data_IF_979475399496
#
_entry.id   IF_979475399496
#
_cell.length_a   1.000
_cell.length_b   1.000
_cell.length_c   1.000
_cell.angle_alpha   90.00
_cell.angle_beta   90.00
_cell.angle_gamma   90.00
#
_symmetry.space_group_name_H-M   'P 1'
#
loop_
_entity.id
_entity.type
_entity.pdbx_description
1 polymer ?
#
# COMPACT_ATOMS: atom_id res chain seq x y z
N UNK A 1 0.43 -11.20 24.41
CA UNK A 1 -0.26 -10.07 24.97
C UNK A 1 -0.38 -9.38 23.78
N UNK A 2 -1.08 -9.13 22.57
CA UNK A 2 -1.44 -8.43 21.54
C UNK A 2 -2.42 -8.54 20.46
N UNK A 3 -3.15 -7.98 20.72
CA UNK A 3 -4.38 -8.43 19.69
C UNK A 3 -5.53 -7.04 20.10
N UNK A 4 -5.64 -6.35 20.79
CA UNK A 4 -6.55 -5.05 21.01
C UNK A 4 -6.46 -4.03 20.97
N UNK A 5 -6.20 -4.07 18.85
CA UNK A 5 -5.91 -2.83 18.22
C UNK A 5 -7.27 -2.56 18.02
N UNK A 6 -7.26 -1.41 17.97
CA UNK A 6 -8.49 -0.70 17.59
C UNK A 6 -8.94 -0.57 16.10
N UNK A 7 -10.44 -0.83 16.15
CA UNK A 7 -10.96 -0.98 15.07
C UNK A 7 -10.32 -0.16 13.36
N UNK A 8 -10.60 0.97 14.27
CA UNK A 8 -9.50 2.18 13.71
C UNK A 8 -8.01 1.95 13.41
N UNK A 9 -7.41 1.14 14.48
CA UNK A 9 -5.68 1.39 14.18
C UNK A 9 -5.30 0.93 12.49
N UNK A 10 -4.80 2.02 11.71
CA UNK A 10 -3.88 2.21 10.50
C UNK A 10 -2.69 2.18 11.17
N UNK A 11 -2.06 0.77 10.12
CA UNK A 11 -0.84 0.84 10.08
C UNK A 11 0.04 1.42 9.11
N UNK A 12 0.93 1.56 8.55
CA UNK A 12 2.04 2.04 7.59
C UNK A 12 3.12 1.80 7.14
N UNK A 13 3.28 0.77 6.76
CA UNK A 13 5.02 0.19 6.79
C UNK A 13 5.70 0.14 5.11
N UNK A 14 6.74 0.44 5.20
CA UNK A 14 7.34 1.10 4.21
C UNK A 14 7.64 2.77 4.21
N UNK A 15 8.12 3.31 3.01
CA UNK A 15 8.02 2.17 1.67
C UNK A 15 9.45 1.33 2.14
N UNK A 16 9.48 -0.05 1.47
CA UNK A 16 10.30 -1.10 1.85
C UNK A 16 10.55 -1.40 -0.43
N UNK A 17 12.04 -1.55 -0.08
CA UNK A 17 12.36 -2.40 -1.59
C UNK A 17 11.59 -3.82 -1.98
N UNK A 18 11.03 -3.90 -2.41
CA UNK A 18 10.58 -5.32 -3.24
C UNK A 18 11.47 -6.06 -2.91
N UNK A 19 11.41 -7.64 -2.94
CA UNK A 19 12.04 -8.65 -2.74
C UNK A 19 13.17 -8.71 -3.59
N UNK A 20 12.27 -8.24 -5.05
CA UNK A 20 13.36 -7.75 -6.25
C UNK A 20 13.15 -6.74 -6.52
N UNK A 21 14.29 -5.63 -6.13
CA UNK A 21 14.50 -4.39 -6.25
C UNK A 21 14.47 -3.88 -7.32
N UNK A 22 14.57 -4.68 -8.73
CA UNK A 22 15.17 -4.17 -9.77
C UNK A 22 14.13 -5.12 -10.49
N UNK A 23 13.45 -4.67 -12.21
CA UNK A 23 13.30 -5.31 -13.26
C UNK A 23 13.14 -4.64 -14.54
N UNK A 24 13.81 -5.21 -15.51
CA UNK A 24 14.02 -4.30 -16.56
C UNK A 24 14.24 -2.28 -16.44
N UNK A 25 15.03 -2.56 -15.64
CA UNK A 25 15.71 -1.02 -15.47
C UNK A 25 14.95 0.01 -14.32
N UNK A 26 13.37 -0.35 -13.54
CA UNK A 26 12.71 0.42 -12.70
C UNK A 26 12.91 -0.16 -11.43
N UNK A 27 13.27 0.32 -10.73
CA UNK A 27 12.95 0.10 -9.48
C UNK A 27 11.73 -0.39 -8.44
N UNK A 28 11.71 -0.96 -7.56
CA UNK A 28 10.21 -1.46 -7.32
C UNK A 28 10.11 -1.24 -5.61
N UNK A 29 9.23 -0.72 -5.25
CA UNK A 29 9.02 -0.42 -3.74
C UNK A 29 7.48 -0.49 -3.89
N UNK A 30 7.21 -0.77 -2.33
CA UNK A 30 6.08 -1.37 -1.67
C UNK A 30 6.01 -0.64 -0.10
N UNK A 31 4.43 0.26 -0.29
CA UNK A 31 4.41 0.29 1.02
C UNK A 31 2.91 -0.38 1.45
N UNK A 32 2.35 -1.01 2.90
CA UNK A 32 1.82 -1.71 3.41
C UNK A 32 0.84 -0.74 3.37
N UNK A 33 -0.56 -0.86 3.63
CA UNK A 33 -1.28 -0.09 4.22
C UNK A 33 -2.15 -1.13 5.07
N UNK A 34 -2.05 -1.45 6.44
CA UNK A 34 -2.85 -2.65 7.22
C UNK A 34 -3.81 -2.00 7.78
N UNK A 35 -4.98 -2.56 8.35
CA UNK A 35 -6.12 -1.83 9.21
C UNK A 35 -7.15 -3.37 9.51
N UNK A 36 -7.96 -3.42 10.60
CA UNK A 36 -8.50 -4.53 10.67
C UNK A 36 -9.93 -4.37 9.94
N UNK A 37 -9.65 -3.78 8.54
CA UNK A 37 -11.16 -3.87 7.75
C UNK A 37 -12.09 -2.31 8.22
N UNK A 38 -12.89 -1.88 6.99
CA UNK A 38 -13.51 -0.93 7.08
C UNK A 38 -13.57 0.00 6.05
N UNK A 39 -14.75 0.32 5.37
CA UNK A 39 -15.05 0.89 4.39
C UNK A 39 -14.27 2.32 4.14
N UNK A 40 -14.25 3.34 5.32
CA UNK A 40 -13.95 4.58 5.78
C UNK A 40 -12.41 4.45 5.07
N UNK A 41 -11.09 3.81 5.63
CA UNK A 41 -10.18 3.87 4.79
C UNK A 41 -10.58 3.56 3.13
N UNK A 42 -11.06 2.37 2.78
CA UNK A 42 -11.26 2.12 1.54
C UNK A 42 -11.57 3.36 0.39
N UNK A 43 -12.74 4.04 0.98
CA UNK A 43 -12.82 5.37 0.86
C UNK A 43 -12.44 6.53 0.45
N UNK A 44 -11.23 6.82 1.26
CA UNK A 44 -10.48 7.95 1.95
C UNK A 44 -8.97 7.20 0.78
N UNK A 45 -9.13 6.17 0.30
CA UNK A 45 -7.81 5.84 -0.56
C UNK A 45 -8.00 5.39 -1.93
N UNK A 46 -9.56 5.33 -2.01
CA UNK A 46 -9.69 5.38 -3.31
C UNK A 46 -9.95 7.21 -4.11
N UNK A 47 -10.71 7.80 -2.90
CA UNK A 47 -10.16 9.34 -3.92
C UNK A 47 -9.45 10.26 -3.87
N UNK A 48 -8.60 10.02 -2.86
CA UNK A 48 -6.93 10.01 -2.74
C UNK A 48 -5.97 9.60 -4.25
N UNK A 49 -6.53 8.66 -4.48
CA UNK A 49 -5.44 7.58 -5.75
C UNK A 49 -6.24 8.42 -7.23
N UNK A 50 -7.53 8.34 -6.91
CA UNK A 50 -8.27 9.39 -7.88
C UNK A 50 -7.89 10.67 -8.71
N UNK A 51 -7.44 11.46 -7.44
CA UNK A 51 -7.13 12.51 -7.88
C UNK A 51 -5.36 12.55 -8.12
N UNK A 52 -5.02 11.80 -7.79
CA UNK A 52 -3.66 11.71 -7.92
C UNK A 52 -2.37 10.93 -9.36
N UNK A 53 -1.84 12.32 -9.91
CA UNK A 53 -1.14 11.50 -11.38
C UNK A 53 0.37 11.60 -10.22
N UNK A 54 0.78 10.26 -10.43
CA UNK A 54 2.10 9.98 -11.03
C UNK A 54 3.31 10.39 -11.65
N UNK A 55 4.34 10.85 -11.82
CA UNK A 55 4.91 11.17 -12.77
C UNK A 55 5.77 10.67 -13.48
N UNK A 56 6.12 10.51 -15.25
CA UNK A 56 6.21 9.58 -16.35
C UNK A 56 6.73 8.39 -15.83
N UNK A 57 7.54 8.56 -14.58
CA UNK A 57 8.93 7.54 -14.40
C UNK A 57 8.17 6.40 -13.04
N UNK A 58 7.29 6.75 -12.93
CA UNK A 58 6.66 6.16 -11.90
C UNK A 58 5.18 5.29 -11.94
N UNK A 59 4.97 3.54 -12.13
CA UNK A 59 4.36 3.29 -12.61
C UNK A 59 3.61 2.84 -10.48
N UNK A 60 2.16 3.24 -10.93
CA UNK A 60 1.67 2.56 -9.82
C UNK A 60 0.13 1.15 -9.34
N UNK A 61 0.58 0.63 -8.71
CA UNK A 61 -0.38 -1.02 -8.73
C UNK A 61 -0.63 -1.01 -7.20
N UNK A 62 -2.20 -1.27 -7.29
CA UNK A 62 -2.78 -1.69 -5.45
C UNK A 62 -3.35 -2.61 -5.70
N UNK A 63 -2.58 -3.47 -4.54
CA UNK A 63 -3.65 -4.92 -3.93
C UNK A 63 -4.28 -4.95 -2.98
N UNK A 64 -5.37 -5.22 -3.20
CA UNK A 64 -6.03 -5.26 -1.76
C UNK A 64 -6.38 -6.56 -1.32
N UNK A 65 -6.12 -6.75 -0.39
CA UNK A 65 -6.09 -8.35 0.81
C UNK A 65 -4.64 -9.20 -0.15
N UNK A 66 -3.64 -8.83 -0.51
CA UNK A 66 -2.33 -8.87 -0.99
C UNK A 66 -2.18 -10.47 -0.66
N UNK A 67 -1.67 -11.03 -1.13
CA UNK A 67 -1.46 -13.00 -0.35
C UNK A 67 0.13 -12.67 -0.27
N UNK A 68 0.79 -12.16 -0.79
CA UNK A 68 2.13 -11.81 -1.07
C UNK A 68 2.74 -11.04 -1.68
N UNK A 69 3.77 -10.57 -0.93
CA UNK A 69 4.75 -9.53 -1.40
C UNK A 69 6.15 -9.55 -2.38
N UNK A 70 6.19 -9.53 -3.55
CA UNK A 70 7.00 -10.24 -4.34
C UNK A 70 6.97 -8.24 -5.29
#
# INVERSE_FOLDING_TARGET
>A
MEDEADEDELKILGPAPCLIERIKGRYRYHLIIKNKGGERLQRLLVDYLRGRRFGPAVSLAVDVDAIDLI
#
